data_IF_784300742395
#
_entry.id   IF_784300742395
#
_cell.length_a   1.000
_cell.length_b   1.000
_cell.length_c   1.000
_cell.angle_alpha   90.00
_cell.angle_beta   90.00
_cell.angle_gamma   90.00
#
_symmetry.space_group_name_H-M   'P 1'
#
loop_
_entity.id
_entity.type
_entity.pdbx_description
1 polymer ?
#
# COMPACT_ATOMS: atom_id res chain seq x y z
N UNK A 1 -18.14 -16.48 -29.31
CA UNK A 1 -18.00 -15.78 -27.27
C UNK A 1 -19.24 -15.34 -28.03
N UNK A 2 -20.24 -15.95 -26.79
CA UNK A 2 -21.39 -15.13 -26.92
C UNK A 2 -21.66 -14.87 -25.05
N UNK A 3 -21.14 -13.37 -24.80
CA UNK A 3 -21.83 -12.98 -23.71
C UNK A 3 -23.04 -12.73 -23.68
N UNK A 4 -23.44 -13.12 -22.19
CA UNK A 4 -24.96 -12.89 -22.02
C UNK A 4 -25.11 -12.20 -21.02
N UNK A 5 -26.21 -11.13 -21.30
CA UNK A 5 -26.41 -10.29 -20.09
C UNK A 5 -27.42 -11.06 -19.54
N UNK A 6 -26.98 -11.18 -18.18
CA UNK A 6 -28.07 -12.33 -17.28
C UNK A 6 -28.51 -10.95 -16.30
N UNK A 7 -29.79 -10.21 -16.40
CA UNK A 7 -29.74 -9.08 -15.26
C UNK A 7 -29.34 -7.58 -15.85
N UNK A 8 -28.30 -7.43 -14.46
CA UNK A 8 -27.14 -6.32 -14.53
C UNK A 8 -25.82 -6.72 -14.19
N UNK A 9 -25.73 -8.61 -14.69
CA UNK A 9 -24.43 -9.52 -14.71
C UNK A 9 -23.84 -9.49 -16.41
N UNK A 10 -22.87 -9.40 -16.53
CA UNK A 10 -22.09 -9.83 -17.82
C UNK A 10 -21.60 -11.30 -17.03
N UNK A 11 -21.96 -12.48 -17.52
CA UNK A 11 -21.37 -14.13 -17.49
C UNK A 11 -21.20 -14.64 -18.61
N UNK A 12 -19.84 -14.80 -18.75
CA UNK A 12 -19.58 -16.50 -19.28
C UNK A 12 -20.01 -17.34 -19.29
N UNK A 13 -20.68 -18.18 -20.55
CA UNK A 13 -21.06 -19.73 -20.73
C UNK A 13 -20.33 -20.73 -20.69
N UNK A 14 -19.09 -21.03 -20.23
CA UNK A 14 -18.41 -21.82 -20.82
C UNK A 14 -17.23 -21.55 -18.88
N UNK A 15 -17.34 -22.99 -18.89
CA UNK A 15 -16.40 -23.35 -17.70
C UNK A 15 -14.94 -23.18 -17.71
N UNK A 16 -14.30 -22.56 -18.71
CA UNK A 16 -13.00 -22.49 -18.74
C UNK A 16 -12.45 -20.71 -19.80
N UNK A 17 -13.89 -19.90 -19.57
CA UNK A 17 -14.18 -18.90 -20.75
C UNK A 17 -12.94 -17.55 -19.88
N UNK A 18 -12.28 -17.08 -20.89
CA UNK A 18 -11.52 -16.02 -20.67
C UNK A 18 -12.29 -15.00 -21.17
N UNK A 19 -13.21 -14.46 -20.70
CA UNK A 19 -13.56 -12.91 -20.92
C UNK A 19 -12.84 -11.94 -20.94
N UNK A 20 -13.01 -11.12 -22.78
CA UNK A 20 -12.06 -9.91 -23.20
C UNK A 20 -13.85 -8.73 -23.63
N UNK A 21 -13.29 -8.16 -21.94
CA UNK A 21 -14.59 -6.88 -22.29
C UNK A 21 -13.63 -5.56 -22.81
N UNK A 22 -13.81 -4.49 -23.92
CA UNK A 22 -13.52 -3.84 -24.59
C UNK A 22 -14.15 -2.90 -23.88
N UNK A 23 -12.99 -1.38 -23.95
CA UNK A 23 -13.63 0.09 -22.79
C UNK A 23 -15.00 0.34 -23.59
N UNK A 24 -15.86 0.87 -22.91
CA UNK A 24 -17.19 1.02 -23.12
C UNK A 24 -18.48 -0.14 -22.95
N UNK A 25 -18.14 -0.71 -22.66
CA UNK A 25 -19.29 -2.46 -22.49
C UNK A 25 -19.70 -2.51 -21.50
N UNK A 26 -19.34 -1.51 -20.35
CA UNK A 26 -19.30 -1.73 -18.92
C UNK A 26 -20.59 -0.37 -18.41
N UNK A 27 -20.86 0.13 -19.59
CA UNK A 27 -21.37 1.83 -19.43
C UNK A 27 -23.21 1.44 -18.74
N UNK A 28 -23.63 0.11 -18.39
CA UNK A 28 -25.08 -0.21 -18.06
C UNK A 28 -24.91 -1.54 -16.40
N UNK A 29 -24.05 -1.81 -16.06
CA UNK A 29 -24.12 -2.18 -14.92
C UNK A 29 -24.43 -1.58 -13.50
N UNK A 30 -25.09 -1.31 -13.38
CA UNK A 30 -25.53 -0.50 -12.12
C UNK A 30 -24.84 -1.14 -10.74
N UNK A 31 -24.37 -2.19 -10.35
CA UNK A 31 -23.87 -3.22 -9.74
C UNK A 31 -22.67 -4.22 -10.00
N UNK A 32 -21.67 -3.57 -10.64
CA UNK A 32 -20.18 -4.12 -11.12
C UNK A 32 -20.52 -5.11 -11.76
N UNK A 33 -19.44 -5.91 -12.52
CA UNK A 33 -18.95 -7.08 -13.24
C UNK A 33 -18.80 -8.17 -12.12
N UNK A 34 -18.55 -9.06 -12.56
CA UNK A 34 -18.25 -10.47 -11.80
C UNK A 34 -18.43 -11.40 -13.10
N UNK A 35 -16.76 -11.33 -13.24
CA UNK A 35 -16.51 -12.46 -14.37
C UNK A 35 -16.60 -13.67 -13.78
N UNK A 36 -15.97 -14.35 -12.28
CA UNK A 36 -16.57 -16.12 -11.33
C UNK A 36 -15.38 -16.46 -11.78
N UNK A 37 -14.92 -17.18 -12.92
CA UNK A 37 -14.44 -18.27 -13.26
C UNK A 37 -13.63 -18.02 -14.74
N UNK A 38 -12.28 -18.18 -14.78
CA UNK A 38 -11.12 -18.17 -16.20
C UNK A 38 -10.01 -17.19 -16.15
N UNK A 39 -9.53 -16.77 -16.79
CA UNK A 39 -8.35 -15.93 -17.08
C UNK A 39 -9.06 -14.71 -17.49
N UNK A 40 -9.66 -13.96 -17.03
CA UNK A 40 -10.35 -13.26 -17.62
C UNK A 40 -9.90 -11.71 -18.16
N UNK A 41 -9.74 -10.93 -19.16
CA UNK A 41 -9.01 -9.70 -19.48
C UNK A 41 -10.43 -8.60 -19.26
N UNK A 42 -10.26 -7.91 -18.50
CA UNK A 42 -11.44 -6.49 -18.22
C UNK A 42 -10.68 -5.56 -18.75
N UNK A 43 -11.13 -4.33 -19.57
CA UNK A 43 -10.72 -2.76 -19.80
C UNK A 43 -12.28 -1.93 -19.62
N UNK A 44 -11.74 -1.07 -18.12
CA UNK A 44 -12.74 -0.69 -17.78
C UNK A 44 -13.14 1.00 -19.02
N UNK A 45 -13.48 1.75 -18.10
CA UNK A 45 -13.77 3.06 -18.98
C UNK A 45 -12.90 4.75 -18.36
N UNK A 46 -13.95 5.60 -18.72
CA UNK A 46 -13.51 6.92 -18.05
C UNK A 46 -14.79 7.07 -16.50
N UNK A 47 -15.24 6.37 -16.93
CA UNK A 47 -17.00 6.48 -15.46
C UNK A 47 -15.77 5.49 -14.31
N UNK A 48 -16.66 5.58 -13.12
CA UNK A 48 -16.27 4.52 -12.17
C UNK A 48 -17.26 3.45 -12.11
N UNK A 49 -16.11 2.31 -12.18
CA UNK A 49 -16.35 1.06 -12.28
C UNK A 49 -16.55 -0.09 -11.00
N UNK A 50 -16.95 -1.32 -11.09
CA UNK A 50 -17.11 -1.98 -9.92
C UNK A 50 -16.91 -3.32 -10.53
N UNK A 51 -15.71 -4.07 -10.12
CA UNK A 51 -15.21 -5.05 -10.82
C UNK A 51 -15.14 -6.36 -10.10
N UNK A 52 -15.09 -7.68 -10.17
CA UNK A 52 -14.70 -8.57 -9.52
C UNK A 52 -13.97 -9.81 -10.92
N UNK A 53 -13.19 -10.28 -10.65
CA UNK A 53 -12.40 -11.46 -11.37
C UNK A 53 -12.87 -12.53 -10.98
N UNK A 54 -12.73 -13.16 -9.76
CA UNK A 54 -13.29 -14.26 -8.78
C UNK A 54 -12.56 -15.47 -9.16
N UNK A 55 -12.17 -16.42 -10.15
CA UNK A 55 -11.26 -17.20 -9.94
C UNK A 55 -10.70 -17.06 -11.28
N UNK A 56 -9.01 -17.82 -11.45
CA UNK A 56 -8.18 -17.97 -12.56
C UNK A 56 -7.93 -16.53 -12.65
N UNK A 57 -6.37 -16.55 -13.41
CA UNK A 57 -5.23 -15.41 -13.10
C UNK A 57 -6.32 -14.11 -13.94
N UNK A 58 -6.75 -12.87 -13.64
CA UNK A 58 -7.12 -12.11 -14.14
C UNK A 58 -6.80 -11.14 -14.43
N UNK A 59 -6.70 -9.80 -15.47
CA UNK A 59 -6.41 -8.78 -15.64
C UNK A 59 -7.83 -7.83 -15.90
N UNK A 60 -7.43 -6.59 -14.94
CA UNK A 60 -8.29 -6.03 -14.80
C UNK A 60 -7.87 -4.72 -14.76
N UNK A 61 -8.46 -3.83 -15.70
CA UNK A 61 -8.01 -2.54 -16.13
C UNK A 61 -8.90 -1.46 -15.71
N UNK A 62 -9.45 -0.31 -14.33
CA UNK A 62 -10.35 0.59 -14.43
C UNK A 62 -10.48 1.71 -15.22
N UNK A 63 -9.51 2.63 -15.42
CA UNK A 63 -8.84 2.96 -16.75
C UNK A 63 -9.23 4.31 -16.53
N UNK A 64 -10.27 5.01 -15.93
CA UNK A 64 -10.13 6.36 -15.33
C UNK A 64 -11.51 6.30 -14.33
N UNK A 65 -12.07 7.00 -13.16
CA UNK A 65 -12.72 7.52 -12.48
C UNK A 65 -12.61 6.83 -11.02
N UNK A 66 -12.99 6.96 -10.33
CA UNK A 66 -13.04 6.00 -8.73
C UNK A 66 -13.48 5.04 -8.74
N UNK A 67 -12.17 3.82 -9.13
CA UNK A 67 -12.81 2.72 -9.25
C UNK A 67 -13.03 1.58 -8.08
N UNK A 68 -13.98 0.64 -8.27
CA UNK A 68 -13.55 -0.55 -6.64
C UNK A 68 -12.86 -1.98 -7.42
N UNK A 69 -11.64 -2.15 -7.66
CA UNK A 69 -11.82 -3.15 -8.79
C UNK A 69 -11.06 -4.65 -7.52
N UNK A 70 -11.50 -5.96 -7.66
CA UNK A 70 -10.49 -6.78 -6.96
C UNK A 70 -10.60 -8.27 -8.00
N UNK A 71 -9.85 -8.54 -7.74
CA UNK A 71 -8.94 -10.01 -8.32
C UNK A 71 -9.71 -11.37 -7.88
N UNK A 72 -9.80 -11.63 -6.10
CA UNK A 72 -10.17 -12.76 -5.68
C UNK A 72 -9.70 -13.72 -5.34
N UNK A 73 -9.09 -14.72 -6.58
CA UNK A 73 -8.13 -15.37 -6.42
C UNK A 73 -7.49 -16.36 -7.62
N UNK A 74 -6.31 -16.85 -7.58
CA UNK A 74 -5.40 -16.96 -8.21
C UNK A 74 -4.66 -16.18 -8.28
N UNK A 75 -3.10 -15.99 -9.37
CA UNK A 75 -2.69 -14.53 -9.48
C UNK A 75 -3.29 -13.21 -10.10
N UNK A 76 -3.93 -12.56 -9.59
CA UNK A 76 -4.23 -11.57 -10.83
C UNK A 76 -3.14 -10.63 -11.25
N UNK A 77 -3.85 -9.15 -11.88
CA UNK A 77 -3.08 -8.30 -12.26
C UNK A 77 -4.31 -7.04 -12.66
N UNK A 78 -3.88 -5.98 -11.23
CA UNK A 78 -4.99 -5.06 -11.11
C UNK A 78 -4.80 -3.68 -10.95
N UNK A 79 -5.00 -3.09 -12.63
CA UNK A 79 -4.71 -1.62 -12.34
C UNK A 79 -5.90 -0.58 -12.59
N UNK A 80 -5.63 0.22 -11.68
CA UNK A 80 -6.73 1.22 -11.05
C UNK A 80 -6.77 1.99 -12.27
N UNK A 81 -5.98 2.96 -12.64
CA UNK A 81 -5.67 4.36 -13.54
C UNK A 81 -5.70 5.51 -13.14
N UNK A 82 -6.75 6.19 -13.91
CA UNK A 82 -6.35 7.76 -13.39
C UNK A 82 -7.80 8.03 -11.95
N UNK A 83 -7.70 7.76 -11.11
CA UNK A 83 -8.80 8.72 -9.54
C UNK A 83 -8.62 8.15 -8.67
N UNK A 84 -9.43 8.25 -7.45
CA UNK A 84 -9.13 7.68 -6.17
C UNK A 84 -9.32 6.37 -6.56
N UNK A 85 -8.92 5.37 -6.12
CA UNK A 85 -9.45 4.15 -6.76
C UNK A 85 -9.22 2.89 -5.17
N UNK A 86 -10.04 1.85 -5.15
CA UNK A 86 -10.08 0.87 -4.27
C UNK A 86 -9.87 -0.24 -4.78
N UNK A 87 -8.11 -1.25 -4.45
CA UNK A 87 -7.82 -2.58 -5.39
C UNK A 87 -7.73 -2.96 -4.43
N UNK A 88 -8.06 -4.19 -4.90
CA UNK A 88 -7.90 -5.94 -3.94
C UNK A 88 -7.37 -6.99 -4.65
N UNK A 89 -6.44 -7.82 -4.28
CA UNK A 89 -5.48 -8.81 -4.97
C UNK A 89 -6.53 -10.20 -4.59
N UNK A 90 -6.59 -10.62 -3.53
CA UNK A 90 -7.61 -11.28 -2.75
C UNK A 90 -6.65 -12.39 -2.15
N UNK A 91 -6.54 -13.68 -3.01
CA UNK A 91 -5.95 -14.83 -2.89
C UNK A 91 -4.94 -15.12 -4.04
N UNK A 92 -3.52 -15.26 -3.57
CA UNK A 92 -2.89 -15.29 -4.93
C UNK A 92 -1.57 -14.49 -4.92
N UNK A 93 -0.46 -15.05 -5.46
CA UNK A 93 0.77 -13.49 -5.89
C UNK A 93 0.09 -12.78 -6.54
N UNK A 94 -0.39 -11.72 -6.57
CA UNK A 94 -1.17 -10.36 -7.06
C UNK A 94 -0.29 -9.02 -7.65
N UNK A 95 -0.40 -8.65 -8.30
CA UNK A 95 0.33 -7.52 -9.25
C UNK A 95 -0.81 -6.05 -9.11
N UNK A 96 -0.78 -5.15 -8.39
CA UNK A 96 -1.81 -4.29 -7.86
C UNK A 96 -1.14 -2.71 -8.19
N UNK A 97 -2.04 -2.09 -8.81
CA UNK A 97 -0.81 -0.81 -9.40
C UNK A 97 -2.38 0.06 -9.29
N UNK A 98 -2.17 1.09 -8.47
CA UNK A 98 -3.15 2.50 -8.08
C UNK A 98 -2.93 3.34 -9.60
N UNK A 99 -1.90 3.99 -9.92
CA UNK A 99 -2.04 4.61 -11.09
C UNK A 99 -2.36 6.25 -10.92
N UNK A 100 -2.92 7.15 -11.31
CA UNK A 100 -2.90 8.64 -10.69
C UNK A 100 -3.96 8.66 -9.47
N UNK A 101 -3.89 8.85 -8.95
CA UNK A 101 -4.91 9.73 -7.35
C UNK A 101 -4.53 9.46 -6.19
N UNK A 102 -5.23 9.24 -4.75
CA UNK A 102 -5.43 8.64 -3.71
C UNK A 102 -5.59 7.23 -3.90
N UNK A 103 -4.51 6.30 -4.01
CA UNK A 103 -5.44 4.96 -3.76
C UNK A 103 -5.46 4.16 -3.03
N UNK A 104 -6.03 3.16 -2.22
CA UNK A 104 -6.32 2.26 -1.20
C UNK A 104 -6.12 0.86 -1.97
N UNK A 105 -4.64 0.17 -1.48
CA UNK A 105 -4.31 -0.69 -1.72
C UNK A 105 -4.15 -2.03 -0.89
N UNK A 106 -4.74 -3.13 -1.72
CA UNK A 106 -4.71 -4.08 -0.34
C UNK A 106 -4.68 -5.80 -1.48
N UNK A 107 -2.99 -6.06 -1.07
CA UNK A 107 -2.46 -7.09 -1.70
C UNK A 107 -3.82 -8.21 -1.35
N UNK A 108 -4.03 -8.79 -0.08
CA UNK A 108 -5.00 -9.84 1.28
C UNK A 108 -3.78 -10.76 1.56
N UNK A 109 -3.96 -11.91 0.97
CA UNK A 109 -3.04 -13.18 1.26
C UNK A 109 -2.32 -13.51 0.61
N UNK A 110 -0.71 -13.52 0.82
CA UNK A 110 0.35 -14.31 -0.47
C UNK A 110 0.83 -13.08 -0.57
N UNK A 111 2.12 -13.32 -1.30
CA UNK A 111 3.27 -12.17 -1.42
C UNK A 111 2.65 -11.37 -2.93
N UNK A 112 2.48 -10.04 -2.50
CA UNK A 112 1.74 -9.31 -3.22
C UNK A 112 2.79 -8.46 -3.76
N UNK A 113 2.69 -7.66 -5.44
CA UNK A 113 3.49 -6.78 -5.30
C UNK A 113 2.54 -5.41 -5.14
N UNK A 114 2.97 -4.74 -4.84
CA UNK A 114 1.96 -2.77 -4.82
C UNK A 114 2.74 -2.10 -5.38
N UNK A 115 1.87 -1.17 -5.71
CA UNK A 115 2.24 0.00 -6.47
C UNK A 115 1.37 1.48 -6.89
N UNK A 116 1.68 2.14 -5.85
CA UNK A 116 0.60 3.38 -5.91
C UNK A 116 0.78 4.36 -6.63
N UNK A 117 2.00 4.79 -7.44
CA UNK A 117 1.91 5.68 -8.68
C UNK A 117 2.10 6.84 -7.79
N UNK A 118 0.88 8.08 -8.87
CA UNK A 118 1.01 9.35 -8.34
C UNK A 118 -0.14 10.10 -7.13
N UNK A 119 0.20 10.35 -5.99
CA UNK A 119 -0.10 10.70 -5.53
C UNK A 119 0.16 10.29 -4.04
N UNK A 120 -1.42 10.61 -3.16
CA UNK A 120 -1.37 9.99 -1.90
C UNK A 120 -1.66 8.95 -1.31
N UNK A 121 -1.20 7.50 -1.53
CA UNK A 121 -1.75 6.29 -1.44
C UNK A 121 -1.04 5.47 -0.01
N UNK A 122 -2.38 4.77 0.24
CA UNK A 122 -2.66 3.83 1.43
C UNK A 122 -2.55 2.28 0.96
N UNK A 123 -1.29 1.56 1.71
CA UNK A 123 -0.74 0.00 1.00
C UNK A 123 -1.74 -0.40 2.43
N UNK A 124 -2.53 -1.27 2.38
CA UNK A 124 -3.24 -2.08 3.55
C UNK A 124 -2.31 -3.55 3.48
N UNK A 125 -1.36 -3.84 4.52
CA UNK A 125 -0.68 -5.21 5.20
C UNK A 125 -1.36 -5.88 5.81
N UNK A 126 -2.36 -7.45 5.31
CA UNK A 126 -2.51 -8.24 6.38
C UNK A 126 -1.52 -9.01 7.03
N UNK A 127 -1.96 -8.91 8.53
CA UNK A 127 -0.98 -9.59 9.41
C UNK A 127 -1.02 -10.96 9.65
N UNK A 128 0.16 -11.60 9.80
CA UNK A 128 0.19 -13.29 10.38
C UNK A 128 -0.63 -13.92 9.05
N UNK A 129 -0.25 -13.90 7.83
CA UNK A 129 -0.70 -14.37 7.08
C UNK A 129 0.28 -15.76 6.66
N UNK A 130 2.05 -15.28 7.37
CA UNK A 130 2.97 -15.79 7.01
C UNK A 130 3.81 -15.32 5.91
N UNK A 131 3.21 -14.80 5.15
CA UNK A 131 4.18 -13.94 3.79
C UNK A 131 4.33 -12.63 3.89
N UNK A 132 4.76 -12.15 2.70
CA UNK A 132 5.26 -10.43 2.31
C UNK A 132 4.99 -9.84 1.58
N UNK A 133 4.69 -9.02 1.50
CA UNK A 133 4.00 -8.07 0.50
C UNK A 133 5.46 -7.33 -0.08
N UNK A 134 5.06 -6.44 -1.59
CA UNK A 134 6.73 -5.72 -1.79
C UNK A 134 5.94 -4.64 -2.32
N UNK A 135 6.24 -3.86 -1.97
CA UNK A 135 5.84 -1.65 -2.11
C UNK A 135 7.04 -1.29 -3.00
N UNK A 136 6.50 -1.05 -4.70
CA UNK A 136 7.85 -1.09 -5.27
C UNK A 136 8.00 1.05 -5.46
N UNK A 137 7.34 1.33 -5.14
CA UNK A 137 7.52 3.01 -5.07
C UNK A 137 7.24 3.64 -3.95
N UNK A 138 6.87 3.50 -2.66
CA UNK A 138 6.55 4.03 -1.72
C UNK A 138 7.30 5.36 -1.14
N UNK A 139 6.35 6.58 -1.61
CA UNK A 139 7.19 7.88 -1.00
C UNK A 139 6.51 8.31 -0.05
N UNK A 140 7.96 8.59 1.11
CA UNK A 140 8.27 8.44 2.54
C UNK A 140 7.24 10.76 2.90
N UNK A 141 6.03 10.73 3.12
CA UNK A 141 5.63 12.05 3.22
C UNK A 141 4.09 12.24 2.78
N UNK A 142 4.25 11.65 1.73
CA UNK A 142 2.89 11.56 0.95
C UNK A 142 1.87 9.97 1.54
N UNK A 143 2.85 9.04 1.22
CA UNK A 143 2.19 7.53 0.93
C UNK A 143 2.31 7.13 2.50
N UNK A 144 0.95 5.78 2.81
CA UNK A 144 1.13 5.76 4.03
C UNK A 144 0.71 4.33 4.04
N UNK A 145 1.05 3.27 5.17
CA UNK A 145 0.88 1.85 5.64
C UNK A 145 0.31 1.77 6.22
N UNK A 146 -1.12 0.84 6.11
CA UNK A 146 -1.69 0.68 7.26
C UNK A 146 -1.61 -0.72 7.22
N UNK A 147 -2.35 -1.39 8.66
CA UNK A 147 -2.67 -3.00 8.98
C UNK A 147 -4.45 -2.79 9.35
N UNK A 148 -4.51 -4.28 10.04
CA UNK A 148 -5.91 -4.58 10.60
C UNK A 148 -5.84 -3.60 11.69
N UNK A 149 -4.69 -3.30 12.61
CA UNK A 149 -3.78 -2.06 13.22
C UNK A 149 -4.29 -1.01 13.16
N UNK A 150 -4.19 -0.71 12.41
CA UNK A 150 -4.21 0.76 11.75
C UNK A 150 -2.88 1.18 11.42
N UNK A 151 -2.55 2.68 10.86
CA UNK A 151 -1.49 2.89 10.69
C UNK A 151 -0.26 2.64 11.11
N UNK A 152 0.93 2.33 10.25
CA UNK A 152 1.83 1.67 10.79
C UNK A 152 2.82 3.15 11.68
N UNK A 153 3.16 2.53 12.87
CA UNK A 153 4.09 3.54 13.92
C UNK A 153 5.46 2.45 14.35
N UNK A 154 6.15 3.64 15.12
CA UNK A 154 7.73 3.11 15.44
C UNK A 154 7.63 2.49 16.71
N UNK A 155 6.31 2.48 17.60
CA UNK A 155 6.51 1.51 18.85
C UNK A 155 5.85 0.22 18.33
N UNK A 156 5.10 0.04 17.55
CA UNK A 156 4.53 -1.51 17.08
C UNK A 156 5.61 -2.22 16.29
N UNK A 157 5.88 -1.35 15.12
CA UNK A 157 7.09 -1.78 13.88
C UNK A 157 8.31 -1.58 14.14
N UNK A 158 9.16 -1.98 13.20
CA UNK A 158 10.65 -1.87 12.64
C UNK A 158 11.13 -1.70 11.64
N UNK A 159 11.63 -0.93 10.90
CA UNK A 159 12.39 -0.38 9.69
C UNK A 159 13.76 -0.81 9.88
N UNK A 160 14.24 -2.11 9.19
CA UNK A 160 15.67 -2.39 9.06
C UNK A 160 16.07 -2.16 7.50
N UNK A 161 16.97 -1.86 7.46
CA UNK A 161 17.79 -2.38 5.73
C UNK A 161 17.92 -3.70 5.87
N UNK A 162 17.35 -3.82 4.76
CA UNK A 162 17.48 -5.16 3.69
C UNK A 162 19.06 -5.48 4.01
N UNK A 163 19.16 -7.17 4.24
CA UNK A 163 20.53 -7.65 4.52
C UNK A 163 21.16 -9.07 3.10
N UNK A 164 19.94 -8.82 2.53
CA UNK A 164 20.41 -9.91 1.16
C UNK A 164 20.24 -11.09 1.35
N UNK A 165 20.16 -11.54 3.11
CA UNK A 165 19.30 -12.81 3.54
C UNK A 165 18.01 -12.97 3.49
N UNK A 166 17.16 -11.48 3.46
CA UNK A 166 15.58 -11.45 3.30
C UNK A 166 15.30 -11.32 2.18
N UNK A 167 15.91 -11.54 1.20
CA UNK A 167 15.82 -11.35 -0.55
C UNK A 167 15.76 -9.82 -0.63
N UNK A 168 15.87 -8.86 0.55
CA UNK A 168 15.80 -7.54 -0.07
C UNK A 168 17.35 -7.03 0.29
N UNK A 169 17.14 -5.99 -0.70
CA UNK A 169 18.70 -4.96 -0.59
C UNK A 169 19.38 -4.50 0.21
N UNK A 170 20.39 -3.97 0.45
CA UNK A 170 20.59 -2.90 1.58
C UNK A 170 20.17 -1.34 1.00
N UNK A 171 19.06 -1.30 -0.10
CA UNK A 171 18.78 -0.21 -0.58
C UNK A 171 17.05 -0.45 -0.01
N UNK A 172 16.96 -1.46 0.38
CA UNK A 172 15.49 -1.55 0.58
C UNK A 172 14.95 -1.92 2.07
N UNK A 173 13.95 -1.77 2.73
CA UNK A 173 13.62 -1.52 4.18
C UNK A 173 12.59 -2.29 4.41
N UNK A 174 13.22 -3.40 5.52
CA UNK A 174 12.40 -5.01 5.79
C UNK A 174 11.23 -4.76 7.12
N UNK A 175 10.33 -4.20 6.76
CA UNK A 175 9.18 -4.03 8.03
C UNK A 175 8.80 -4.91 8.71
N UNK A 176 9.32 -4.78 10.04
CA UNK A 176 9.45 -5.96 11.05
C UNK A 176 7.99 -5.65 11.79
N UNK A 177 7.21 -6.82 11.92
CA UNK A 177 5.95 -6.75 13.26
C UNK A 177 6.89 -7.27 14.93
N UNK A 178 6.82 -6.40 15.92
CA UNK A 178 7.87 -6.73 17.12
C UNK A 178 6.98 -7.46 17.89
N UNK A 179 5.99 -7.77 17.64
CA UNK A 179 4.77 -8.50 18.47
C UNK A 179 5.07 -10.10 17.84
N UNK A 180 5.39 -10.46 16.94
CA UNK A 180 6.26 -11.64 15.89
C UNK A 180 7.36 -12.08 15.72
N UNK A 181 7.90 -10.58 15.93
CA UNK A 181 9.56 -10.51 15.61
C UNK A 181 9.13 -11.22 13.70
N UNK A 182 8.46 -10.93 13.06
CA UNK A 182 8.63 -11.25 11.48
C UNK A 182 8.23 -10.30 10.77
N UNK A 183 8.83 -9.93 9.51
CA UNK A 183 8.59 -9.59 8.45
C UNK A 183 7.19 -9.90 7.68
N UNK A 184 6.91 -8.28 7.37
CA UNK A 184 4.97 -8.51 6.77
C UNK A 184 5.43 -7.48 5.57
N UNK A 185 6.33 -6.89 5.26
CA UNK A 185 6.44 -6.06 3.60
C UNK A 185 8.01 -5.70 3.45
N UNK A 186 8.06 -5.36 2.46
CA UNK A 186 9.81 -4.84 1.74
C UNK A 186 9.40 -3.40 0.91
N UNK A 187 10.03 -2.75 1.74
CA UNK A 187 9.91 -1.41 0.78
C UNK A 187 11.01 -1.40 -0.61
N UNK A 188 10.81 -1.72 -1.66
CA UNK A 188 12.12 -1.81 -2.84
C UNK A 188 12.38 -0.04 -2.89
N UNK A 189 13.76 -0.51 -3.37
CA UNK A 189 14.88 1.00 -3.12
C UNK A 189 14.26 2.15 -2.19
N UNK A 190 13.69 1.71 -0.72
CA UNK A 190 13.68 2.81 0.09
C UNK A 190 14.33 2.41 0.93
N UNK A 191 15.39 3.47 1.43
CA UNK A 191 16.58 2.80 2.61
C UNK A 191 16.10 2.95 3.80
N UNK A 192 15.98 2.46 4.91
CA UNK A 192 15.66 1.79 6.01
C UNK A 192 15.77 3.89 6.77
N UNK A 193 17.30 4.40 6.15
CA UNK A 193 17.33 5.86 6.31
C UNK A 193 16.49 6.68 6.39
N UNK A 194 15.21 6.37 5.66
CA UNK A 194 13.91 7.69 5.49
C UNK A 194 13.30 7.20 6.47
N UNK A 195 13.12 6.45 7.58
CA UNK A 195 12.33 6.15 8.57
C UNK A 195 12.92 6.65 10.06
N UNK A 196 14.39 6.82 9.69
CA UNK A 196 15.07 7.06 11.03
C UNK A 196 14.45 8.03 11.84
N UNK A 197 14.02 8.54 13.26
CA UNK A 197 13.44 9.71 13.98
C UNK A 197 14.40 10.44 13.57
N UNK A 198 13.82 11.93 13.66
CA UNK A 198 14.77 13.20 13.67
C UNK A 198 15.45 13.24 14.89
N UNK A 199 16.74 13.53 14.31
CA UNK A 199 17.99 13.37 15.64
C UNK A 199 17.45 14.54 16.63
N UNK A 200 17.57 13.62 17.75
CA UNK A 200 16.75 14.13 19.24
C UNK A 200 17.84 15.51 19.10
N UNK A 201 16.96 16.79 18.86
CA UNK A 201 17.92 17.75 19.04
C UNK A 201 18.91 17.99 20.11
N UNK A 202 19.96 18.04 19.42
CA UNK A 202 21.37 18.40 20.67
C UNK A 202 20.88 18.68 21.86
N UNK A 203 20.79 18.31 23.33
CA UNK A 203 20.83 19.15 24.37
C UNK A 203 21.07 20.73 24.07
N UNK A 204 20.52 21.63 24.12
CA UNK A 204 21.63 22.74 24.01
C UNK A 204 22.64 23.17 24.77
N UNK A 205 23.49 23.43 25.09
CA UNK A 205 24.86 23.55 25.66
C UNK A 205 24.35 23.98 27.18
N UNK A 206 24.62 23.21 28.58
CA UNK A 206 24.26 23.47 29.49
C UNK A 206 24.80 24.99 29.88
N UNK A 207 23.94 26.20 29.93
CA UNK A 207 24.54 27.30 30.26
C UNK A 207 25.13 27.85 31.16
N UNK A 208 26.80 28.09 30.84
CA UNK A 208 27.93 27.78 31.69
C UNK A 208 27.24 28.69 32.87
N UNK A 209 27.30 28.21 34.24
CA UNK A 209 26.82 28.64 35.44
C UNK A 209 27.48 30.12 35.41
N UNK A 210 26.42 31.45 35.40
CA UNK A 210 26.63 32.59 35.59
C UNK A 210 27.38 32.81 37.20
N UNK A 211 28.62 33.21 36.84
CA UNK A 211 29.61 33.21 37.96
C UNK A 211 28.51 34.17 39.44
N UNK A 212 28.62 33.61 40.52
CA UNK A 212 28.01 33.99 41.96
C UNK A 212 28.55 35.60 42.03
N UNK A 213 27.63 36.42 42.13
CA UNK A 213 28.46 38.00 42.23
C UNK A 213 29.50 37.61 43.55
N UNK A 214 30.79 37.84 43.35
CA UNK A 214 31.24 38.52 44.47
C UNK A 214 30.60 39.17 45.88
N UNK A 215 30.08 38.58 46.87
CA UNK A 215 29.76 39.21 48.52
C UNK A 215 30.16 40.67 48.32
N UNK A 216 29.72 41.71 48.12
CA UNK A 216 29.94 43.46 48.32
C UNK A 216 31.03 43.57 49.80
N UNK A 217 32.24 43.93 50.00
CA UNK A 217 33.03 43.88 51.04
C UNK A 217 31.90 44.68 52.24
N UNK A 218 30.85 44.97 53.13
CA UNK A 218 30.31 45.88 53.99
C UNK A 218 31.66 46.73 54.49
N UNK A 219 30.91 47.76 54.71
CA UNK A 219 32.35 48.91 54.99
C UNK A 219 32.17 49.23 56.41
N UNK A 220 33.36 49.24 56.85
CA UNK A 220 33.82 49.33 58.22
C UNK A 220 32.99 50.44 59.20
N UNK A 221 32.69 50.23 60.06
CA UNK A 221 32.01 51.46 61.18
C UNK A 221 32.83 52.61 61.34
N UNK A 222 32.75 53.79 60.54
CA UNK A 222 33.01 54.81 60.90
C UNK A 222 33.35 55.08 62.33
N UNK A 223 34.76 55.76 62.92
CA UNK A 223 34.59 55.96 64.54
C UNK A 223 33.65 57.21 65.13
#
# INVERSE_FOLDING_TARGET
MTVKRQGIYLIGEDTADNIALEAGQLQDIPGGLVTRKGNDTVSGSSDAEVVYGGKGNDEIEGGGGNDSLRGDKDEDTVLGGDGDDCLCGGQGNDSIVGGSGNDSLHGDRASDTLTGGEGSDTFFLLLNDGDIDYITDYQNGSDRIASDRGFLNFDDYTFSAGTGADGASSGDTVIIDKSTDRAIAVLLNVPSSTFAATPTPTPAPTPTPTPTPTPTPIPAPTP
#
